data_IF_540531482811
#
_entry.id   IF_540531482811
#
_cell.length_a   1.000
_cell.length_b   1.000
_cell.length_c   1.000
_cell.angle_alpha   90.00
_cell.angle_beta   90.00
_cell.angle_gamma   90.00
#
_symmetry.space_group_name_H-M   'P 1'
#
loop_
_entity.id
_entity.type
_entity.pdbx_description
1 polymer ?
#
# COMPACT_ATOMS: atom_id res chain seq x y z
N UNK A 1 3.11 11.46 16.25
CA UNK A 1 3.19 11.56 14.69
C UNK A 1 4.63 10.74 14.35
N UNK A 2 4.67 9.32 13.92
CA UNK A 2 4.98 9.06 13.29
C UNK A 2 6.06 8.37 12.21
N UNK A 3 6.95 8.66 11.06
CA UNK A 3 7.12 8.20 10.28
C UNK A 3 6.74 6.45 9.73
N UNK A 4 7.87 5.91 11.09
CA UNK A 4 7.82 4.63 10.58
C UNK A 4 6.79 3.78 11.63
N UNK A 5 5.98 2.64 10.90
CA UNK A 5 5.28 2.08 11.93
C UNK A 5 5.92 1.45 12.89
N UNK A 6 4.63 1.94 13.72
CA UNK A 6 4.63 1.31 15.08
C UNK A 6 3.40 1.07 15.37
N UNK A 7 3.19 0.40 16.69
CA UNK A 7 2.11 0.48 17.06
C UNK A 7 2.17 -0.05 18.80
N UNK A 8 1.87 0.46 19.58
CA UNK A 8 1.65 0.14 20.86
C UNK A 8 0.83 -0.01 21.95
N UNK A 9 -0.17 -1.07 21.63
CA UNK A 9 -1.57 -1.68 22.51
C UNK A 9 -1.10 -2.40 23.72
N UNK A 10 -1.83 -1.63 24.90
CA UNK A 10 -1.60 -2.72 25.97
C UNK A 10 -2.90 -3.55 26.12
N UNK A 11 -3.88 -2.84 26.68
CA UNK A 11 -4.84 -3.86 27.44
C UNK A 11 -6.19 -4.67 25.88
N UNK A 12 -5.61 -4.45 24.54
CA UNK A 12 -6.23 -4.63 23.69
C UNK A 12 -5.32 -5.18 22.11
N UNK A 13 -4.05 -5.54 22.94
CA UNK A 13 -2.95 -6.65 22.26
C UNK A 13 -2.65 -5.98 20.84
N UNK A 14 -2.57 -4.84 20.48
CA UNK A 14 -2.28 -4.74 19.56
C UNK A 14 -0.57 -4.61 19.83
N UNK A 15 0.12 -5.42 19.35
CA UNK A 15 1.36 -5.54 18.54
C UNK A 15 1.22 -5.31 17.04
N UNK A 16 1.17 -4.43 16.43
CA UNK A 16 1.42 -4.04 15.59
C UNK A 16 3.26 -3.65 15.21
N UNK A 17 4.15 -4.70 14.78
CA UNK A 17 5.54 -4.54 14.08
C UNK A 17 5.68 -4.74 12.66
N UNK A 18 5.58 -3.39 12.01
CA UNK A 18 5.94 -3.38 10.60
C UNK A 18 5.02 -2.81 9.76
N UNK A 19 5.79 -2.38 9.11
CA UNK A 19 5.02 -1.41 7.91
C UNK A 19 5.66 -0.86 7.32
N UNK A 20 5.68 -0.96 5.79
CA UNK A 20 6.61 -0.64 4.85
C UNK A 20 5.43 0.39 4.31
N UNK A 21 5.47 1.43 5.14
CA UNK A 21 4.20 2.53 4.85
C UNK A 21 4.55 4.03 5.38
N UNK A 22 4.40 4.57 4.55
CA UNK A 22 4.17 6.09 4.35
C UNK A 22 2.99 7.18 5.27
N UNK A 23 2.00 6.38 5.43
CA UNK A 23 0.73 6.51 6.44
C UNK A 23 -0.17 5.61 6.81
N UNK A 24 -0.48 5.34 7.97
CA UNK A 24 -1.15 4.67 8.40
C UNK A 24 -2.56 4.91 9.50
N UNK A 25 -3.96 4.57 9.22
CA UNK A 25 -5.02 4.99 10.02
C UNK A 25 -5.17 4.48 11.20
N UNK A 26 -5.06 3.77 12.41
CA UNK A 26 -5.60 2.86 13.16
C UNK A 26 -7.07 3.38 13.80
N UNK A 27 -7.95 2.80 13.29
CA UNK A 27 -9.19 3.27 14.08
C UNK A 27 -9.31 2.76 15.38
N UNK A 28 -10.42 3.49 16.58
CA UNK A 28 -10.51 3.75 17.81
C UNK A 28 -10.66 1.90 18.11
N UNK A 29 -10.11 1.43 19.23
CA UNK A 29 -10.29 -0.17 19.68
C UNK A 29 -9.30 -1.07 18.02
N UNK A 30 -8.95 -0.56 17.28
CA UNK A 30 -8.69 -1.69 16.49
C UNK A 30 -7.55 -2.26 17.31
N UNK A 31 -7.40 -3.62 16.26
CA UNK A 31 -6.22 -4.50 16.80
C UNK A 31 -5.54 -5.37 15.95
N UNK A 32 -4.20 -5.50 15.84
CA UNK A 32 -3.59 -6.31 15.16
C UNK A 32 -2.82 -7.34 15.85
N UNK A 33 -3.13 -8.41 16.24
CA UNK A 33 -2.40 -9.22 17.14
C UNK A 33 -2.38 -10.95 16.32
N UNK A 34 -1.70 -12.01 16.77
CA UNK A 34 -2.04 -13.16 16.78
C UNK A 34 -1.88 -13.79 17.90
N UNK A 35 -3.06 -14.46 19.10
CA UNK A 35 -2.53 -15.31 20.28
C UNK A 35 -2.65 -16.68 20.02
N UNK A 36 -1.98 -17.05 18.97
CA UNK A 36 -2.10 -18.85 18.56
C UNK A 36 -1.44 -19.18 19.72
N UNK A 37 -1.94 -20.11 20.24
CA UNK A 37 -1.30 -19.99 21.73
C UNK A 37 0.25 -21.26 21.31
N UNK A 38 -0.31 -21.90 20.76
CA UNK A 38 0.88 -23.40 20.60
C UNK A 38 2.01 -22.75 19.59
N UNK A 39 1.84 -21.98 19.15
CA UNK A 39 2.01 -21.37 17.31
C UNK A 39 3.51 -20.49 18.01
N UNK A 40 2.88 -19.41 18.85
CA UNK A 40 3.90 -18.40 19.63
C UNK A 40 2.93 -17.25 18.99
N UNK A 41 3.55 -15.86 19.72
CA UNK A 41 3.21 -15.25 19.41
C UNK A 41 3.29 -14.05 18.25
N UNK A 42 2.38 -13.89 17.11
CA UNK A 42 3.18 -13.87 16.11
C UNK A 42 2.10 -11.97 15.75
N UNK A 43 3.18 -11.16 15.46
CA UNK A 43 2.75 -9.29 15.84
C UNK A 43 3.43 -8.66 14.11
N UNK A 44 3.27 -9.32 13.37
CA UNK A 44 4.17 -8.69 12.58
C UNK A 44 3.05 -8.82 11.48
N UNK A 45 2.69 -7.79 11.02
CA UNK A 45 1.85 -7.42 9.65
C UNK A 45 2.31 -6.55 8.61
N UNK A 46 1.93 -6.41 7.39
CA UNK A 46 2.46 -5.23 6.17
C UNK A 46 1.11 -4.43 5.91
N UNK A 47 1.22 -3.39 6.43
CA UNK A 47 0.47 -2.57 6.02
C UNK A 47 0.77 -1.65 5.21
N UNK A 48 0.49 -1.54 3.71
CA UNK A 48 1.38 -0.87 3.19
C UNK A 48 0.52 0.67 2.77
N UNK A 49 1.11 1.48 2.46
CA UNK A 49 0.97 3.23 2.48
C UNK A 49 -1.39 3.28 2.24
N UNK A 50 -0.70 4.70 3.17
CA UNK A 50 -2.52 4.79 3.13
C UNK A 50 -3.28 3.76 3.51
N UNK A 51 -3.38 2.47 4.16
CA UNK A 51 -4.21 1.47 5.18
C UNK A 51 -4.89 2.18 6.03
N UNK A 52 -5.98 1.57 6.53
CA UNK A 52 -7.23 2.44 7.25
C UNK A 52 -8.07 1.30 7.94
N UNK A 53 -7.82 1.19 9.13
CA UNK A 53 -8.77 0.44 9.95
C UNK A 53 -10.06 1.10 10.77
N UNK A 54 -11.04 0.66 10.29
CA UNK A 54 -12.35 1.22 11.33
C UNK A 54 -12.23 0.61 12.70
N UNK A 55 -12.74 1.33 13.54
CA UNK A 55 -13.25 1.31 14.80
C UNK A 55 -13.51 0.09 14.89
N UNK A 56 -12.71 -0.78 16.26
CA UNK A 56 -13.02 -1.91 16.27
C UNK A 56 -12.80 -2.94 15.65
N UNK A 57 -11.85 -2.63 14.06
CA UNK A 57 -11.41 -3.80 13.14
C UNK A 57 -10.00 -4.74 13.75
N UNK A 58 -10.23 -5.89 13.41
CA UNK A 58 -9.16 -6.53 14.09
C UNK A 58 -8.50 -7.82 13.00
N UNK A 59 -7.12 -7.67 13.09
CA UNK A 59 -6.73 -8.35 12.13
C UNK A 59 -5.96 -9.72 12.57
N UNK A 60 -5.83 -10.53 12.03
CA UNK A 60 -4.95 -11.93 12.77
C UNK A 60 -3.14 -11.78 12.30
N UNK A 61 -2.74 -11.30 12.67
CA UNK A 61 -1.21 -11.92 12.17
C UNK A 61 -0.57 -12.81 11.70
N UNK A 62 0.22 -13.07 11.36
CA UNK A 62 0.54 -12.40 9.55
C UNK A 62 -0.31 -11.80 8.70
N UNK A 63 -0.26 -10.70 8.33
CA UNK A 63 -1.54 -10.61 7.25
C UNK A 63 -0.53 -9.25 6.28
N UNK A 64 -0.91 -9.23 4.92
CA UNK A 64 -0.70 -7.88 4.01
C UNK A 64 -1.70 -7.41 3.29
N UNK A 65 -1.54 -6.17 3.77
CA UNK A 65 -2.60 -5.19 2.98
C UNK A 65 -2.20 -4.07 1.91
N UNK A 66 -2.64 -4.39 0.46
CA UNK A 66 -2.47 -3.54 -0.41
C UNK A 66 -2.68 -1.86 -0.23
N UNK A 67 -2.13 -1.28 -0.66
CA UNK A 67 -2.00 0.35 -0.32
C UNK A 67 -3.43 0.99 -0.67
N UNK A 68 -3.93 1.75 0.46
CA UNK A 68 -5.08 2.18 0.47
C UNK A 68 -6.45 1.89 0.80
N UNK A 69 -6.04 0.42 1.55
CA UNK A 69 -7.11 -0.84 1.99
C UNK A 69 -7.72 -0.15 3.20
N UNK A 70 -8.67 -0.36 2.77
CA UNK A 70 -10.13 0.02 4.09
C UNK A 70 -10.50 -1.36 4.86
N UNK A 71 -10.22 -1.42 5.79
CA UNK A 71 -10.35 -2.49 6.90
C UNK A 71 -11.37 -2.37 8.15
N UNK A 72 -12.12 -3.21 7.96
CA UNK A 72 -13.54 -3.29 8.72
C UNK A 72 -13.88 -4.65 9.07
N UNK A 73 -14.14 -4.90 9.88
CA UNK A 73 -14.49 -6.47 10.97
C UNK A 73 -13.54 -7.09 11.16
N UNK A 74 -13.73 -8.48 11.40
CA UNK A 74 -12.88 -9.02 12.32
C UNK A 74 -12.29 -10.28 11.01
N UNK A 75 -11.07 -10.39 10.76
CA UNK A 75 -9.95 -11.23 10.28
C UNK A 75 -9.70 -12.13 10.80
N UNK A 76 -9.78 -13.23 10.73
CA UNK A 76 -9.39 -14.47 11.94
C UNK A 76 -8.64 -15.06 10.78
N UNK A 77 -7.93 -15.16 9.56
CA UNK A 77 -7.16 -15.76 8.71
C UNK A 77 -6.08 -14.71 8.46
N UNK A 78 -4.63 -15.50 7.99
CA UNK A 78 -3.40 -14.80 7.58
C UNK A 78 -3.79 -14.51 6.38
N UNK A 79 -4.35 -13.82 5.30
CA UNK A 79 -4.72 -13.44 4.26
C UNK A 79 -3.50 -12.36 3.97
N UNK A 80 -3.39 -12.25 2.29
CA UNK A 80 -2.40 -11.17 1.83
C UNK A 80 -3.35 -10.38 0.57
N UNK A 81 -3.61 -9.79 0.54
CA UNK A 81 -4.19 -8.60 -0.23
C UNK A 81 -3.38 -7.27 -0.70
N UNK A 82 -2.26 -8.15 -0.35
CA UNK A 82 -1.30 -6.56 -1.21
C UNK A 82 -1.35 -6.02 -2.40
N UNK A 83 -1.46 -7.39 -3.52
CA UNK A 83 -1.74 -7.50 -4.84
C UNK A 83 -2.96 -5.84 -5.13
N UNK A 84 -3.95 -5.68 -4.07
CA UNK A 84 -5.00 -5.26 -4.58
C UNK A 84 -5.14 -3.88 -3.87
N UNK A 85 -4.70 -2.46 -4.51
CA UNK A 85 -4.51 -1.57 -3.36
C UNK A 85 -5.96 -0.77 -3.67
N UNK A 86 -6.41 0.33 -2.94
CA UNK A 86 -7.19 0.81 -2.80
C UNK A 86 -8.49 -0.14 -2.81
N UNK A 87 -8.72 -0.80 -2.03
CA UNK A 87 -9.59 -2.25 -1.37
C UNK A 87 -10.50 -1.85 -0.19
N UNK A 88 -11.95 -2.78 -0.18
CA UNK A 88 -12.42 -2.75 1.04
C UNK A 88 -11.89 -4.17 1.24
N UNK A 89 -11.53 -4.35 2.43
CA UNK A 89 -11.63 -5.94 2.93
C UNK A 89 -12.42 -5.70 4.22
N UNK A 90 -13.83 -6.77 4.12
CA UNK A 90 -15.00 -6.84 4.85
C UNK A 90 -15.10 -7.97 5.22
N UNK A 91 -15.26 -8.49 6.41
CA UNK A 91 -15.60 -9.74 7.44
C UNK A 91 -17.26 -9.75 7.09
N UNK A 92 -17.58 -10.83 6.54
CA UNK A 92 -18.63 -11.57 5.96
C UNK A 92 -18.62 -12.98 6.25
N UNK A 93 -19.71 -13.21 7.17
CA UNK A 93 -19.71 -14.93 7.82
C UNK A 93 -18.73 -15.09 7.92
N UNK A 94 -17.75 -14.75 8.83
CA UNK A 94 -16.70 -15.15 9.55
C UNK A 94 -15.65 -15.27 8.37
N UNK A 95 -15.54 -14.60 6.90
CA UNK A 95 -14.55 -15.00 6.02
C UNK A 95 -14.26 -13.24 5.55
N UNK A 96 -12.93 -13.34 5.62
CA UNK A 96 -12.40 -12.40 4.91
C UNK A 96 -12.53 -12.02 3.53
N UNK A 97 -13.67 -11.21 3.29
CA UNK A 97 -14.18 -10.62 2.05
C UNK A 97 -13.31 -9.90 1.03
N UNK A 98 -12.73 -9.77 -0.02
CA UNK A 98 -11.78 -8.55 -0.86
C UNK A 98 -12.67 -7.94 -1.81
N UNK A 99 -12.93 -6.88 -1.67
CA UNK A 99 -13.45 -5.96 -2.90
C UNK A 99 -12.28 -5.02 -3.73
N UNK A 100 -11.82 -5.38 -4.81
CA UNK A 100 -11.08 -4.60 -5.15
C UNK A 100 -11.57 -3.47 -5.70
N UNK A 101 -10.50 -2.56 -5.57
CA UNK A 101 -10.61 -0.54 -5.88
C UNK A 101 -11.39 -0.45 -5.45
N UNK A 102 -12.39 -0.82 -4.32
CA UNK A 102 -13.68 -0.51 -3.98
C UNK A 102 -13.18 1.11 -3.44
N UNK A 103 -12.42 1.20 -2.80
CA UNK A 103 -12.49 2.07 -2.26
C UNK A 103 -11.56 3.72 -2.95
N UNK A 104 -11.61 3.43 -3.99
CA UNK A 104 -11.78 4.42 -5.07
C UNK A 104 -13.04 5.18 -5.15
N UNK A 105 -14.04 4.78 -4.73
CA UNK A 105 -15.62 5.47 -5.29
C UNK A 105 -15.93 5.98 -3.54
N UNK A 106 -15.12 6.53 -2.85
CA UNK A 106 -15.13 6.48 -1.54
C UNK A 106 -14.23 7.79 -1.54
N UNK A 107 -15.03 8.85 -1.09
CA UNK A 107 -14.16 9.71 -0.82
C UNK A 107 -13.61 10.39 0.12
N UNK A 108 -13.57 8.73 1.22
CA UNK A 108 -12.38 9.07 2.53
C UNK A 108 -10.90 8.54 1.55
N UNK A 109 -10.75 7.85 0.82
CA UNK A 109 -9.53 7.91 0.37
C UNK A 109 -8.78 9.24 0.03
N UNK A 110 -9.28 9.87 -1.14
CA UNK A 110 -9.00 11.44 -1.76
C UNK A 110 -9.17 12.01 -0.47
N UNK A 111 -9.80 12.27 0.52
CA UNK A 111 -10.18 13.45 2.04
C UNK A 111 -8.59 12.70 2.89
N UNK A 112 -8.23 11.69 2.69
CA UNK A 112 -7.33 11.53 3.11
C UNK A 112 -5.87 11.55 2.54
N UNK A 113 -5.97 11.28 1.58
CA UNK A 113 -4.41 11.73 0.82
C UNK A 113 -4.78 13.33 1.16
N UNK A 114 -5.27 14.19 0.78
CA UNK A 114 -5.36 15.65 1.35
C UNK A 114 -4.95 16.23 2.41
N UNK A 115 -5.83 15.35 3.44
CA UNK A 115 -5.10 15.75 4.97
C UNK A 115 -4.22 15.23 5.38
N UNK A 116 -3.39 14.34 5.43
CA UNK A 116 -1.80 14.03 6.07
C UNK A 116 -1.02 15.20 5.60
N UNK A 117 -0.92 15.65 4.87
CA UNK A 117 -0.01 16.59 4.23
C UNK A 117 -0.56 17.77 5.56
N UNK A 118 -1.40 18.22 5.50
CA UNK A 118 -1.93 19.27 6.67
C UNK A 118 -1.84 18.79 7.90
N UNK A 119 -1.84 17.74 8.35
CA UNK A 119 -1.43 17.61 9.31
C UNK A 119 -0.06 16.90 10.25
N UNK A 120 0.76 17.27 8.97
CA UNK A 120 1.82 16.83 9.37
C UNK A 120 2.68 17.90 10.58
N UNK A 121 2.50 18.17 11.80
CA UNK A 121 3.57 19.65 12.53
C UNK A 121 4.77 18.97 12.90
N UNK A 122 5.50 18.12 12.11
CA UNK A 122 6.93 18.04 12.65
C UNK A 122 7.97 19.32 12.15
N UNK A 123 8.47 19.90 13.04
CA UNK A 123 9.50 20.69 12.71
C UNK A 123 10.63 20.59 11.88
N UNK A 124 11.02 19.17 12.28
CA UNK A 124 11.94 19.26 11.34
C UNK A 124 11.40 17.35 10.35
N UNK A 125 11.26 17.00 9.38
CA UNK A 125 10.66 16.49 8.21
C UNK A 125 12.08 15.74 7.59
N UNK A 126 12.53 14.66 8.11
CA UNK A 126 13.48 13.77 8.04
C UNK A 126 13.04 12.43 7.21
N UNK A 127 12.18 12.69 6.62
CA UNK A 127 11.78 11.87 5.38
C UNK A 127 11.06 12.42 4.11
N UNK A 128 10.54 11.63 3.33
CA UNK A 128 10.26 12.66 2.39
C UNK A 128 8.71 12.01 1.50
N UNK A 129 7.80 12.24 1.93
CA UNK A 129 6.47 11.52 1.48
C UNK A 129 6.14 11.79 0.74
N UNK A 130 5.77 11.21 -0.02
CA UNK A 130 4.91 11.39 -1.12
C UNK A 130 3.20 11.35 -1.14
N UNK A 131 2.49 12.22 -1.55
CA UNK A 131 0.90 11.59 -1.26
C UNK A 131 0.36 12.13 -2.47
N UNK A 132 1.11 11.82 -3.99
CA UNK A 132 0.37 12.26 -4.86
C UNK A 132 -0.73 10.51 -4.75
N UNK A 133 -1.72 11.08 -5.31
CA UNK A 133 -2.66 9.95 -5.84
C UNK A 133 -2.37 9.27 -7.01
N UNK A 134 -1.92 9.82 -8.17
CA UNK A 134 -1.50 9.50 -9.48
C UNK A 134 0.16 9.51 -9.24
N UNK A 135 0.50 8.30 -9.51
CA UNK A 135 1.92 7.99 -9.09
C UNK A 135 2.40 6.51 -9.71
N UNK A 136 3.56 6.38 -10.25
CA UNK A 136 4.07 5.16 -10.74
C UNK A 136 3.56 4.06 -9.99
N UNK A 137 3.96 3.73 -8.79
CA UNK A 137 3.88 3.19 -7.65
C UNK A 137 2.08 1.84 -7.91
N UNK A 138 1.58 3.34 -7.11
CA UNK A 138 0.28 2.96 -7.62
C UNK A 138 -0.17 2.62 -9.27
N UNK A 139 0.07 2.91 -9.99
CA UNK A 139 -0.40 2.64 -11.13
C UNK A 139 0.28 1.31 -11.42
N UNK A 140 1.52 0.65 -11.22
CA UNK A 140 1.54 -0.45 -11.77
C UNK A 140 1.38 -1.59 -10.93
N UNK A 141 1.21 -0.84 -9.71
CA UNK A 141 0.30 -2.16 -8.88
C UNK A 141 -1.29 -2.56 -9.04
N UNK A 142 -1.31 -1.37 -10.03
CA UNK A 142 -3.48 -2.06 -10.10
C UNK A 142 -3.06 -2.49 -11.47
N UNK A 143 -2.31 -1.97 -12.37
CA UNK A 143 -2.08 -3.21 -13.47
C UNK A 143 -1.87 -4.44 -13.50
N UNK A 144 -0.82 -4.74 -12.77
CA UNK A 144 -0.72 -5.96 -12.19
C UNK A 144 -2.00 -6.93 -11.10
N UNK A 145 -2.57 -5.66 -10.87
CA UNK A 145 -4.21 -6.10 -10.20
C UNK A 145 -5.15 -7.10 -11.19
N UNK A 146 -4.91 -5.73 -12.11
CA UNK A 146 -6.03 -6.33 -13.35
C UNK A 146 -5.53 -7.68 -13.73
N UNK A 147 -4.05 -8.05 -13.77
CA UNK A 147 -3.92 -9.25 -14.68
C UNK A 147 -4.13 -10.31 -13.71
N UNK A 148 -4.06 -10.35 -12.37
CA UNK A 148 -4.33 -11.05 -11.16
C UNK A 148 -6.21 -11.23 -11.54
N UNK A 149 -6.96 -10.68 -11.45
CA UNK A 149 -8.58 -10.48 -11.65
C UNK A 149 -8.61 -11.22 -13.06
N UNK A 150 -8.15 -10.89 -14.16
CA UNK A 150 -8.26 -11.62 -15.34
C UNK A 150 -7.85 -13.19 -15.27
N UNK A 151 -6.75 -13.37 -14.98
CA UNK A 151 -6.39 -14.56 -14.65
C UNK A 151 -7.47 -15.76 -13.90
N UNK A 152 -7.57 -14.81 -12.48
CA UNK A 152 -8.81 -15.75 -11.53
C UNK A 152 -9.65 -16.03 -12.48
N UNK A 153 -10.60 -14.74 -13.13
CA UNK A 153 -11.63 -15.28 -13.51
C UNK A 153 -11.75 -16.23 -15.38
N UNK A 154 -10.26 -16.11 -15.54
CA UNK A 154 -10.17 -17.63 -16.47
C UNK A 154 -10.05 -18.55 -16.60
N UNK A 155 -9.41 -18.97 -14.99
CA UNK A 155 -9.74 -20.23 -14.18
C UNK A 155 -11.29 -21.13 -13.91
N UNK A 156 -11.62 -19.88 -13.66
CA UNK A 156 -13.43 -20.47 -13.33
C UNK A 156 -14.26 -19.56 -14.24
N UNK A 157 -14.74 -19.30 -15.13
CA UNK A 157 -15.62 -18.07 -15.78
C UNK A 157 -17.08 -17.94 -15.22
N UNK A 158 -17.27 -19.10 -14.71
CA UNK A 158 -18.47 -18.93 -14.69
C UNK A 158 -18.91 -18.97 -12.48
N UNK A 159 -17.64 -19.38 -12.13
CA UNK A 159 -17.72 -19.18 -10.63
C UNK A 159 -18.26 -17.91 -10.00
N UNK A 160 -19.14 -18.23 -8.86
CA UNK A 160 -19.57 -16.63 -8.37
C UNK A 160 -18.77 -16.17 -7.58
N UNK A 161 -17.89 -16.81 -6.80
CA UNK A 161 -16.36 -16.14 -6.14
C UNK A 161 -15.08 -17.06 -5.94
N UNK A 162 -13.88 -15.85 -6.14
CA UNK A 162 -13.29 -16.81 -6.23
C UNK A 162 -11.94 -16.92 -4.54
N UNK A 163 -11.07 -17.58 -4.69
CA UNK A 163 -10.21 -17.28 -3.47
C UNK A 163 -9.13 -17.14 -3.70
N UNK A 164 -8.60 -16.16 -3.44
CA UNK A 164 -6.87 -15.41 -3.03
C UNK A 164 -6.77 -15.14 -1.78
N UNK A 165 -5.37 -15.92 -1.86
CA UNK A 165 -4.71 -15.88 -0.83
C UNK A 165 -5.30 -15.58 0.57
N UNK A 166 -6.45 -16.75 1.00
CA UNK A 166 -7.42 -16.84 1.91
C UNK A 166 -8.41 -15.39 1.88
N UNK A 167 -8.96 -14.52 1.11
CA UNK A 167 -9.99 -13.83 1.03
C UNK A 167 -10.51 -14.06 -0.01
N UNK A 168 -12.04 -14.12 -0.33
CA UNK A 168 -13.21 -14.24 -0.99
C UNK A 168 -13.32 -13.12 -1.70
N UNK A 169 -13.22 -13.15 -2.91
CA UNK A 169 -13.30 -12.15 -3.87
C UNK A 169 -14.82 -12.41 -4.95
N UNK A 170 -16.01 -11.57 -4.47
CA UNK A 170 -17.19 -12.17 -5.42
C UNK A 170 -16.87 -11.85 -6.84
N UNK A 171 -17.70 -12.41 -7.84
CA UNK A 171 -17.78 -12.42 -9.33
C UNK A 171 -17.63 -11.20 -9.83
N UNK A 172 -19.23 -10.64 -9.10
CA UNK A 172 -19.29 -9.27 -9.14
C UNK A 172 -18.28 -8.14 -8.69
N UNK A 173 -17.77 -8.27 -7.84
CA UNK A 173 -16.44 -7.39 -6.98
C UNK A 173 -15.25 -7.24 -8.10
N UNK A 174 -15.10 -8.81 -8.20
CA UNK A 174 -13.83 -8.89 -9.25
C UNK A 174 -14.21 -8.23 -10.86
N UNK A 175 -15.04 -7.96 -11.39
CA UNK A 175 -15.62 -7.38 -12.68
C UNK A 175 -15.60 -6.01 -12.28
N UNK A 176 -16.35 -5.28 -11.43
CA UNK A 176 -16.05 -3.97 -11.03
C UNK A 176 -15.08 -3.46 -10.81
N UNK A 177 -13.80 -4.19 -9.93
CA UNK A 177 -12.47 -3.90 -9.88
C UNK A 177 -11.38 -3.96 -11.06
N UNK A 178 -12.02 -4.33 -12.10
CA UNK A 178 -10.96 -4.27 -12.93
C UNK A 178 -11.34 -3.29 -13.72
N UNK A 179 -12.82 -3.07 -13.84
CA UNK A 179 -13.33 -1.67 -14.69
C UNK A 179 -12.73 -0.36 -13.65
N UNK A 180 -12.80 -0.33 -12.22
CA UNK A 180 -12.04 0.65 -11.51
C UNK A 180 -11.01 0.79 -11.32
N UNK A 181 -9.89 0.02 -11.65
CA UNK A 181 -8.39 -0.02 -11.51
C UNK A 181 -7.91 0.56 -13.34
N UNK A 182 -8.81 -0.23 -14.12
CA UNK A 182 -8.37 0.44 -15.57
C UNK A 182 -9.43 1.92 -15.51
N UNK A 183 -9.84 2.32 -14.75
CA UNK A 183 -10.55 3.90 -15.27
C UNK A 183 -9.00 4.94 -14.47
N UNK A 184 -8.48 4.29 -13.02
CA UNK A 184 -7.66 5.24 -11.94
C UNK A 184 -6.33 4.78 -13.52
N UNK A 185 -5.84 3.88 -14.03
CA UNK A 185 -4.57 3.74 -15.12
C UNK A 185 -4.70 4.84 -15.67
N UNK A 186 -5.74 5.08 -16.58
CA UNK A 186 -6.21 6.20 -18.02
C UNK A 186 -6.03 7.16 -16.97
N UNK A 187 -6.79 7.45 -16.25
CA UNK A 187 -6.73 8.91 -15.20
C UNK A 187 -5.24 9.11 -14.85
N UNK A 188 -4.62 8.21 -14.51
CA UNK A 188 -3.06 8.41 -13.86
C UNK A 188 -2.48 8.65 -15.24
N UNK A 189 -1.77 8.06 -16.21
CA UNK A 189 -1.34 8.14 -17.40
C UNK A 189 -1.59 9.25 -17.91
N UNK A 190 -2.97 9.90 -17.93
CA UNK A 190 -3.21 10.83 -18.74
C UNK A 190 -2.83 12.73 -17.45
N UNK A 191 -2.81 12.06 -16.14
CA UNK A 191 -2.21 13.75 -15.13
C UNK A 191 -0.49 13.39 -15.73
N UNK A 192 -0.07 11.99 -15.54
CA UNK A 192 0.96 12.16 -15.76
C UNK A 192 1.90 12.69 -17.15
N UNK A 193 1.01 12.67 -18.29
CA UNK A 193 1.20 13.51 -19.46
C UNK A 193 0.88 14.82 -19.20
N UNK A 194 0.20 15.07 -18.77
CA UNK A 194 -0.29 16.70 -18.83
C UNK A 194 0.88 17.79 -18.43
N UNK A 195 1.51 16.79 -16.96
CA UNK A 195 2.37 17.45 -15.82
C UNK A 195 4.00 17.60 -17.21
N UNK A 196 3.68 17.00 -18.18
CA UNK A 196 5.08 16.81 -19.34
C UNK A 196 6.13 15.90 -18.96
N UNK A 197 5.45 14.84 -17.72
CA UNK A 197 6.52 14.00 -17.44
C UNK A 197 6.98 13.03 -18.78
N UNK A 198 8.19 13.12 -18.69
CA UNK A 198 9.16 12.65 -20.07
C UNK A 198 9.67 11.23 -19.58
N UNK A 199 9.22 10.27 -19.98
CA UNK A 199 9.48 9.17 -20.10
C UNK A 199 10.94 8.44 -20.78
N UNK A 200 11.52 9.44 -20.70
CA UNK A 200 13.15 9.89 -21.37
C UNK A 200 14.00 8.77 -20.49
N UNK A 201 13.73 8.80 -18.91
CA UNK A 201 14.56 8.60 -18.77
C UNK A 201 14.40 6.78 -17.86
N UNK A 202 13.76 6.48 -18.52
CA UNK A 202 12.84 5.10 -17.64
C UNK A 202 12.56 4.63 -18.70
N UNK A 203 13.03 3.35 -19.14
CA UNK A 203 13.00 2.13 -20.54
C UNK A 203 11.59 1.05 -20.22
N UNK A 204 10.66 2.03 -18.99
CA UNK A 204 9.41 1.25 -18.91
C UNK A 204 9.42 0.04 -18.34
N UNK A 205 10.87 -0.59 -17.74
CA UNK A 205 11.37 -1.99 -17.52
C UNK A 205 11.59 -1.51 -15.50
N UNK A 206 10.94 -2.61 -14.79
CA UNK A 206 11.53 -2.64 -13.68
C UNK A 206 10.20 -2.21 -12.32
N UNK A 207 10.01 -2.72 -11.46
CA UNK A 207 9.50 -2.47 -10.14
C UNK A 207 9.36 -1.19 -9.18
N UNK A 208 8.33 -0.31 -9.20
CA UNK A 208 8.18 0.71 -8.27
C UNK A 208 8.29 0.46 -6.88
N UNK A 209 9.08 0.63 -6.11
CA UNK A 209 9.00 0.89 -4.53
C UNK A 209 8.30 1.97 -3.85
N UNK A 210 7.73 1.74 -2.36
CA UNK A 210 7.62 2.76 -1.45
C UNK A 210 8.63 2.10 -0.26
N UNK A 211 9.63 3.49 -0.14
CA UNK A 211 10.90 3.23 0.69
C UNK A 211 10.16 4.73 1.46
N UNK A 212 10.05 4.09 2.87
CA UNK A 212 9.59 5.08 3.53
C UNK A 212 8.83 6.58 3.27
N UNK A 213 7.93 6.19 1.85
CA UNK A 213 6.95 7.42 1.25
C UNK A 213 7.27 7.70 0.09
N UNK A 214 8.71 7.39 -0.34
CA UNK A 214 9.34 7.76 -1.43
C UNK A 214 8.72 6.72 -2.68
N UNK A 215 8.44 7.11 -3.77
CA UNK A 215 8.40 6.48 -4.57
C UNK A 215 9.98 6.13 -5.95
N UNK A 216 10.27 4.77 -5.25
CA UNK A 216 11.83 4.49 -6.04
C UNK A 216 11.77 3.47 -6.86
N UNK A 217 12.62 3.02 -8.06
CA UNK A 217 12.42 2.29 -8.85
C UNK A 217 13.43 0.89 -8.10
N UNK A 218 13.19 -0.25 -8.12
CA UNK A 218 13.55 -1.55 -7.75
C UNK A 218 15.19 -1.36 -7.92
N UNK A 219 15.77 -1.31 -9.07
CA UNK A 219 17.13 -1.07 -9.41
C UNK A 219 17.70 0.01 -9.04
N UNK A 220 17.36 1.45 -8.75
CA UNK A 220 17.78 2.50 -7.89
C UNK A 220 18.05 1.98 -6.55
N UNK A 221 17.04 1.07 -6.20
CA UNK A 221 17.55 0.77 -4.71
C UNK A 221 18.39 -0.25 -4.67
N UNK A 222 18.20 -1.12 -5.59
CA UNK A 222 19.68 -2.22 -5.82
C UNK A 222 20.61 -1.41 -6.27
N UNK A 223 20.71 -0.36 -6.70
CA UNK A 223 21.89 0.20 -7.16
C UNK A 223 22.88 0.98 -5.91
N UNK A 224 21.96 1.49 -5.04
CA UNK A 224 21.94 2.22 -3.64
C UNK A 224 22.53 0.98 -2.48
N UNK A 225 22.23 -0.62 -2.81
CA UNK A 225 22.60 -1.48 -1.53
C UNK A 225 23.71 -1.69 -2.03
N UNK A 226 23.84 -2.25 -3.29
CA UNK A 226 25.19 -2.15 -4.50
C UNK A 226 26.50 -1.34 -3.87
N UNK A 227 26.20 -0.56 -3.30
CA UNK A 227 27.48 1.27 -3.32
C UNK A 227 27.31 0.86 -1.78
N UNK A 228 26.28 0.82 -1.10
CA UNK A 228 26.69 0.05 0.85
C UNK A 228 28.04 -0.89 1.25
N UNK A 229 27.48 -2.22 0.08
CA UNK A 229 28.63 -3.59 -0.22
C UNK A 229 29.55 -3.21 -0.54
N UNK A 230 29.50 -1.78 -1.37
CA UNK A 230 31.02 -1.61 -2.14
C UNK A 230 31.68 -0.30 -1.57
N UNK A 231 31.07 -0.16 0.10
CA UNK A 231 32.02 1.03 0.74
C UNK A 231 31.64 1.83 0.07
N UNK A 232 31.11 2.73 -0.90
CA UNK A 232 30.65 3.60 -1.05
C UNK A 232 30.24 4.10 -0.71
N UNK A 233 29.05 4.15 -0.01
CA UNK A 233 27.77 4.80 1.34
C UNK A 233 28.20 4.25 2.33
N UNK A 234 29.04 4.54 3.41
CA UNK A 234 29.29 4.17 4.11
C UNK A 234 28.40 4.68 5.71
N UNK A 235 27.75 5.65 5.48
CA UNK A 235 26.61 6.59 6.20
C UNK A 235 25.35 6.63 6.36
N UNK A 236 24.59 6.67 7.11
CA UNK A 236 23.25 6.92 6.98
C UNK A 236 22.63 8.24 5.94
N UNK A 237 23.42 8.79 6.58
CA UNK A 237 23.19 10.44 6.11
C UNK A 237 23.52 10.51 4.49
N UNK A 238 24.59 9.62 3.77
CA UNK A 238 25.01 9.58 2.55
C UNK A 238 24.03 8.19 1.57
N UNK A 239 23.40 7.85 2.57
CA UNK A 239 22.66 6.69 1.64
C UNK A 239 20.86 7.76 1.50
N UNK A 240 20.20 8.36 2.64
CA UNK A 240 19.77 9.28 2.64
C UNK A 240 19.52 10.35 1.72
N UNK A 241 20.68 10.54 1.62
CA UNK A 241 21.25 11.60 0.26
C UNK A 241 21.08 11.06 -0.82
N UNK A 242 21.44 10.26 -1.31
CA UNK A 242 20.99 8.99 -2.47
C UNK A 242 20.02 8.85 -2.98
N UNK A 243 18.76 8.48 -1.94
CA UNK A 243 17.57 8.48 -1.92
C UNK A 243 16.96 10.00 -2.31
N UNK A 244 17.60 10.77 -1.78
CA UNK A 244 16.94 11.91 -2.35
C UNK A 244 17.25 12.77 -3.36
N UNK A 245 18.31 12.09 -3.88
CA UNK A 245 18.57 12.53 -5.41
C UNK A 245 17.90 11.96 -6.46
N UNK A 246 17.08 10.60 -6.26
CA UNK A 246 16.42 9.58 -6.41
C UNK A 246 15.23 10.65 -6.75
N UNK A 247 14.73 11.28 -5.74
CA UNK A 247 13.19 12.20 -5.77
C UNK A 247 13.25 12.92 -6.41
N UNK A 248 14.46 13.56 -6.66
CA UNK A 248 14.34 15.25 -7.84
C UNK A 248 13.97 14.44 -9.09
N UNK A 249 14.18 13.55 -9.76
CA UNK A 249 13.65 12.77 -10.95
C UNK A 249 12.37 12.18 -10.79
N UNK A 250 12.25 12.08 -9.67
CA UNK A 250 10.52 11.22 -9.92
C UNK A 250 9.13 12.16 -9.75
N UNK A 251 9.63 13.42 -8.86
CA UNK A 251 8.27 14.54 -8.68
C UNK A 251 8.58 15.91 -9.96
N UNK A 252 7.25 16.23 -10.31
CA UNK A 252 7.47 17.59 -10.78
C UNK A 252 8.11 18.30 -10.31
N UNK A 253 8.59 18.72 -11.05
CA UNK A 253 9.20 20.57 -10.80
C UNK A 253 8.43 20.87 -9.65
N UNK A 254 8.58 21.54 -8.31
CA UNK A 254 7.68 22.29 -8.05
C UNK A 254 7.45 23.93 -8.55
N UNK A 255 6.49 23.78 -8.34
CA UNK A 255 5.97 24.89 -9.28
C UNK A 255 5.96 26.24 -8.28
N UNK A 256 7.00 26.95 -8.97
CA UNK A 256 7.50 28.49 -8.22
C UNK A 256 6.68 29.42 -8.19
#
# INVERSE_FOLDING_TARGET
>A
IRDSPYTVSHHKSSLLIAGMFSFFNAGSGSNQSNHLFKSGAVHQSVHLRGCKFASGAYIMSPALEGAFTMIMGHHSYHHDTSAFPYSYLIEKEGRTTLMPGANLTSYGAVRDIEKWPARDRRERKRDVINFEEYNPYITEAMLRAVDTLHTLAEEDPDAPSYVYRKAVIRAAALKRGIGLYNKFVVAALGAMLDRGESAARYDGSGRWLDVAGQYVTKREVEAILDAVDRGELTTPEEVDNRFRVCLLYTSPSPRD
#
